data_IF_389433741737
#
_entry.id   IF_389433741737
#
_cell.length_a   1.000
_cell.length_b   1.000
_cell.length_c   1.000
_cell.angle_alpha   90.00
_cell.angle_beta   90.00
_cell.angle_gamma   90.00
#
_symmetry.space_group_name_H-M   'P 1'
#
loop_
_entity.id
_entity.type
_entity.pdbx_description
1 polymer ?
#
# COMPACT_ATOMS: atom_id res chain seq x y z
N UNK A 1 4.34 6.58 4.04
CA UNK A 1 4.51 7.57 5.07
C UNK A 1 3.29 8.61 4.93
N UNK A 2 3.27 8.73 6.01
CA UNK A 2 2.10 9.84 6.14
C UNK A 2 2.49 11.11 6.11
N UNK A 3 1.98 11.76 5.83
CA UNK A 3 2.76 13.36 5.63
C UNK A 3 2.66 13.78 6.96
N UNK A 4 1.09 13.94 7.77
CA UNK A 4 0.86 14.70 8.94
C UNK A 4 2.17 14.11 10.07
N UNK A 5 2.46 13.01 9.58
CA UNK A 5 3.45 12.95 11.25
C UNK A 5 5.09 13.24 10.24
N UNK A 6 5.51 13.80 9.15
CA UNK A 6 6.23 14.34 8.67
C UNK A 6 6.65 15.76 9.06
N UNK A 7 5.32 16.27 9.20
CA UNK A 7 5.29 17.61 9.50
C UNK A 7 5.54 17.89 10.95
N UNK A 8 4.95 17.02 11.50
CA UNK A 8 4.83 17.29 13.12
C UNK A 8 6.64 16.57 13.23
N UNK A 9 7.80 16.43 12.56
CA UNK A 9 8.87 15.83 13.03
C UNK A 9 8.82 14.43 13.22
N UNK A 10 7.85 13.60 13.20
CA UNK A 10 8.29 11.82 13.65
C UNK A 10 9.02 11.55 12.51
N UNK A 11 10.20 10.51 13.57
CA UNK A 11 11.09 9.91 13.37
C UNK A 11 10.40 8.97 11.92
N UNK A 12 11.02 9.01 11.23
CA UNK A 12 10.43 8.63 9.35
C UNK A 12 11.46 8.11 8.56
N UNK A 13 11.11 6.71 7.89
CA UNK A 13 12.01 6.23 6.62
C UNK A 13 11.50 6.38 5.81
N UNK A 14 12.25 6.79 4.97
CA UNK A 14 12.01 6.43 2.89
C UNK A 14 12.50 6.16 2.40
N UNK A 15 12.14 5.52 0.77
CA UNK A 15 12.86 5.49 0.09
C UNK A 15 12.93 6.26 -1.17
N UNK A 16 14.03 6.26 -1.58
CA UNK A 16 14.26 7.05 -3.10
C UNK A 16 14.79 5.62 -3.79
N UNK A 17 14.05 5.53 -5.19
CA UNK A 17 14.33 4.74 -6.78
C UNK A 17 14.43 5.42 -7.80
N UNK A 18 15.84 5.17 -8.36
CA UNK A 18 16.56 5.87 -9.46
C UNK A 18 17.09 4.69 -9.87
N UNK A 19 17.24 4.08 -11.06
CA UNK A 19 18.40 3.50 -11.80
C UNK A 19 19.59 3.88 -11.86
N UNK A 20 20.12 5.41 -11.77
CA UNK A 20 21.18 6.05 -11.48
C UNK A 20 21.59 6.22 -9.96
N UNK A 21 22.60 5.04 -9.26
CA UNK A 21 23.02 5.45 -8.17
C UNK A 21 23.03 6.89 -7.30
N UNK A 22 23.94 7.28 -8.17
CA UNK A 22 24.79 8.57 -7.82
C UNK A 22 23.65 9.69 -7.27
N UNK A 23 22.44 9.77 -8.52
CA UNK A 23 21.38 10.34 -8.64
C UNK A 23 20.74 10.27 -7.33
N UNK A 24 20.66 9.01 -7.01
CA UNK A 24 19.65 8.44 -5.59
C UNK A 24 20.34 9.16 -4.16
N UNK A 25 22.13 8.56 -4.07
CA UNK A 25 22.61 9.04 -3.25
C UNK A 25 22.82 10.71 -2.56
N UNK A 26 23.03 11.29 -4.34
CA UNK A 26 22.42 12.84 -3.74
C UNK A 26 21.26 13.26 -3.37
N UNK A 27 20.02 12.83 -3.93
CA UNK A 27 19.17 12.99 -3.24
C UNK A 27 18.74 12.42 -1.65
N UNK A 28 19.20 11.28 -1.73
CA UNK A 28 19.64 10.74 -0.36
C UNK A 28 20.15 11.62 0.84
N UNK A 29 21.15 12.53 0.54
CA UNK A 29 22.31 13.47 1.06
C UNK A 29 21.14 15.07 1.42
N UNK A 30 20.33 14.71 -0.05
CA UNK A 30 19.63 16.15 0.08
C UNK A 30 18.32 16.15 0.95
N UNK A 31 17.72 15.03 1.19
CA UNK A 31 16.41 14.78 2.44
C UNK A 31 16.53 14.46 3.21
N UNK A 32 17.53 13.84 3.74
CA UNK A 32 17.71 13.16 4.92
C UNK A 32 17.88 14.32 6.13
N UNK A 33 17.67 14.08 6.89
CA UNK A 33 17.51 15.02 8.43
C UNK A 33 17.93 14.22 9.66
N UNK A 34 17.64 14.39 10.54
CA UNK A 34 17.35 13.78 12.12
C UNK A 34 16.28 12.83 12.23
N UNK A 35 14.46 13.33 12.13
CA UNK A 35 13.82 12.98 11.85
C UNK A 35 13.37 11.73 10.56
N UNK A 36 14.05 12.66 9.52
CA UNK A 36 14.02 11.71 8.45
C UNK A 36 14.83 11.11 7.39
N UNK A 37 14.89 9.36 7.67
CA UNK A 37 16.35 8.65 7.17
C UNK A 37 15.39 8.17 5.98
N UNK A 38 16.47 8.83 4.84
CA UNK A 38 16.31 7.99 3.34
C UNK A 38 17.18 6.47 3.13
N UNK A 39 16.63 5.63 2.71
CA UNK A 39 17.20 4.43 1.92
C UNK A 39 17.25 4.85 0.67
N UNK A 40 17.84 4.05 -0.10
CA UNK A 40 18.00 4.18 -1.50
C UNK A 40 18.04 2.56 -1.97
N UNK A 41 17.29 2.64 -3.71
CA UNK A 41 17.25 1.23 -4.49
C UNK A 41 17.17 1.82 -5.87
N UNK A 42 17.61 0.65 -6.28
CA UNK A 42 17.88 0.75 -7.71
C UNK A 42 16.38 0.23 -8.55
N UNK A 43 15.71 -0.76 -7.42
CA UNK A 43 14.60 -0.93 -8.34
C UNK A 43 13.36 -0.10 -8.00
N UNK A 44 13.04 0.56 -9.14
CA UNK A 44 12.07 1.78 -9.52
C UNK A 44 10.55 1.19 -9.51
N UNK A 45 10.66 -0.12 -9.90
CA UNK A 45 9.61 -0.80 -10.60
C UNK A 45 8.54 -1.70 -9.09
N UNK A 46 9.59 -2.12 -7.75
CA UNK A 46 8.98 -3.08 -7.09
C UNK A 46 8.87 -1.65 -5.97
N UNK A 47 9.58 -0.51 -6.15
CA UNK A 47 8.90 0.54 -4.96
C UNK A 47 8.07 1.38 -5.42
N UNK A 48 7.75 1.02 -6.77
CA UNK A 48 6.25 1.86 -7.20
C UNK A 48 5.39 1.19 -7.15
N UNK A 49 5.24 -0.37 -7.41
CA UNK A 49 4.15 -1.67 -7.12
C UNK A 49 3.93 -2.09 -5.92
N UNK A 50 4.80 -1.53 -5.14
CA UNK A 50 4.78 -2.03 -3.70
C UNK A 50 3.72 -0.77 -2.91
N UNK A 51 4.16 0.39 -3.56
CA UNK A 51 3.25 1.63 -3.04
C UNK A 51 2.02 1.34 -3.59
N UNK A 52 1.53 1.30 -4.93
CA UNK A 52 0.36 1.26 -5.09
C UNK A 52 -0.57 0.14 -4.89
N UNK A 53 -0.02 -1.08 -4.45
CA UNK A 53 -0.95 -2.31 -4.10
C UNK A 53 -1.45 -2.13 -2.99
N UNK A 54 -0.44 -1.47 -2.35
CA UNK A 54 -0.22 -1.68 -0.71
C UNK A 54 -1.75 -1.07 -0.22
N UNK A 55 -2.51 0.22 -1.19
CA UNK A 55 -3.50 0.55 -1.29
C UNK A 55 -4.90 -0.55 -0.89
N UNK A 56 -4.63 -1.58 -2.30
CA UNK A 56 -5.75 -2.42 -1.95
C UNK A 56 -5.90 -3.14 -0.97
N UNK A 57 -4.97 -3.76 -0.27
CA UNK A 57 -4.84 -4.33 0.63
C UNK A 57 -5.53 -3.43 2.58
N UNK A 58 -4.69 -1.95 2.08
CA UNK A 58 -5.54 -1.39 2.87
C UNK A 58 -7.06 -0.94 3.10
N UNK A 59 -7.77 -0.70 1.85
CA UNK A 59 -9.19 -1.34 1.80
C UNK A 59 -9.53 -2.90 2.53
N UNK A 60 -9.05 -3.65 2.17
CA UNK A 60 -9.43 -5.00 2.82
C UNK A 60 -9.36 -5.13 4.01
N UNK A 61 -7.98 -4.32 5.35
CA UNK A 61 -7.86 -4.43 6.18
C UNK A 61 -9.00 -3.22 6.93
N UNK A 62 -9.33 -2.13 6.59
CA UNK A 62 -10.48 -1.28 6.59
C UNK A 62 -12.02 -2.16 6.61
N UNK A 63 -11.94 -3.29 5.75
CA UNK A 63 -13.31 -3.57 5.76
C UNK A 63 -12.64 -4.92 7.23
N UNK A 64 -12.13 -5.11 7.34
CA UNK A 64 -11.74 -5.86 8.54
C UNK A 64 -12.13 -5.60 9.81
N UNK A 65 -11.62 -4.68 9.65
CA UNK A 65 -11.46 -3.39 11.12
C UNK A 65 -12.80 -3.33 11.16
N UNK A 66 -13.89 -2.53 10.30
CA UNK A 66 -15.06 -2.58 10.56
C UNK A 66 -15.79 -3.55 10.98
N UNK A 67 -15.65 -4.61 10.15
CA UNK A 67 -16.65 -5.60 10.41
C UNK A 67 -15.57 -6.40 12.35
N UNK A 68 -15.11 -5.71 12.91
CA UNK A 68 -14.41 -6.16 14.00
C UNK A 68 -13.79 -7.31 13.80
N UNK A 69 -13.31 -7.88 13.19
CA UNK A 69 -12.88 -9.42 13.18
C UNK A 69 -11.52 -9.47 14.33
N UNK A 70 -10.59 -8.54 14.52
CA UNK A 70 -9.42 -8.91 15.89
C UNK A 70 -8.19 -8.57 14.78
N UNK A 71 -7.45 -8.53 15.72
CA UNK A 71 -5.80 -8.08 15.28
C UNK A 71 -5.16 -9.36 14.83
N UNK A 72 -5.49 -10.87 15.28
CA UNK A 72 -5.34 -12.05 14.27
C UNK A 72 -5.76 -12.06 12.82
N UNK A 73 -6.86 -11.80 12.62
CA UNK A 73 -7.37 -11.65 11.25
C UNK A 73 -6.65 -10.90 10.72
N UNK A 74 -6.72 -9.20 10.94
CA UNK A 74 -6.19 -8.37 10.61
C UNK A 74 -4.49 -8.51 10.03
N UNK A 75 -4.04 -9.06 10.84
CA UNK A 75 -2.69 -10.32 10.82
C UNK A 75 -2.63 -10.90 9.73
N UNK A 76 -3.16 -11.97 9.88
CA UNK A 76 -3.04 -12.84 8.56
C UNK A 76 -3.58 -12.13 7.59
N UNK A 77 -4.39 -11.23 7.17
CA UNK A 77 -4.80 -10.63 5.92
C UNK A 77 -3.85 -9.60 5.54
N UNK A 78 -2.81 -9.05 6.68
CA UNK A 78 -1.68 -8.31 5.97
C UNK A 78 -0.69 -9.30 5.31
N UNK A 79 -0.09 -10.35 6.19
CA UNK A 79 0.66 -11.25 5.93
C UNK A 79 0.29 -12.23 4.13
N UNK A 80 -0.91 -12.28 4.25
CA UNK A 80 -1.31 -13.21 3.18
C UNK A 80 -1.80 -11.77 1.62
N UNK A 81 -1.92 -10.57 2.15
CA UNK A 81 -1.68 -9.67 1.21
C UNK A 81 -0.13 -9.49 0.49
N UNK A 82 0.36 -9.37 1.64
CA UNK A 82 1.94 -9.25 1.03
C UNK A 82 2.68 -10.47 0.25
N UNK A 83 1.77 -11.60 0.59
CA UNK A 83 2.24 -12.98 -0.67
C UNK A 83 1.39 -13.02 -2.14
N UNK A 84 0.37 -11.81 -2.17
CA UNK A 84 -0.36 -11.61 -3.26
C UNK A 84 0.30 -10.44 -4.14
N UNK A 85 0.53 -9.38 -3.52
CA UNK A 85 1.89 -8.51 -3.94
C UNK A 85 3.04 -8.89 -4.58
N UNK A 86 3.39 -10.10 -3.88
CA UNK A 86 4.74 -10.68 -4.08
C UNK A 86 4.75 -11.56 -5.63
N UNK A 87 3.74 -11.95 -5.95
CA UNK A 87 3.21 -12.78 -7.51
C UNK A 87 3.49 -11.37 -8.58
N UNK A 88 2.96 -10.55 -8.37
CA UNK A 88 3.62 -9.45 -9.12
C UNK A 88 4.96 -9.47 -9.94
N UNK A 89 5.84 -9.76 -9.09
CA UNK A 89 7.42 -10.28 -9.61
C UNK A 89 7.32 -11.24 -10.46
N UNK A 90 6.59 -12.07 -10.79
CA UNK A 90 6.46 -12.67 -11.98
C UNK A 90 5.68 -11.99 -13.17
N UNK A 91 5.39 -10.91 -13.21
CA UNK A 91 4.79 -9.99 -14.19
C UNK A 91 5.78 -8.91 -14.72
N UNK A 92 6.42 -8.47 -13.52
CA UNK A 92 7.07 -6.83 -13.72
C UNK A 92 8.27 -7.65 -13.12
N UNK A 93 9.09 -6.87 -14.17
CA UNK A 93 10.82 -6.64 -13.81
C UNK A 93 10.84 -6.23 -12.39
N UNK A 94 11.08 -6.88 -11.22
CA UNK A 94 11.21 -6.20 -10.04
C UNK A 94 11.85 -7.65 -9.28
N UNK A 95 12.73 -7.00 -8.08
CA UNK A 95 13.16 -7.73 -7.10
C UNK A 95 11.98 -7.80 -5.99
N UNK A 96 11.50 -9.19 -5.74
CA UNK A 96 10.97 -9.65 -4.50
C UNK A 96 11.92 -9.28 -3.03
N UNK A 97 12.99 -8.78 -2.80
CA UNK A 97 13.83 -8.16 -1.68
C UNK A 97 12.65 -6.34 -1.35
N UNK A 98 12.74 -5.93 -2.49
CA UNK A 98 12.65 -4.51 -2.33
C UNK A 98 10.78 -4.82 -1.91
N UNK A 99 10.14 -5.34 -2.39
CA UNK A 99 8.75 -5.80 -1.37
C UNK A 99 8.36 -6.13 -0.06
N UNK A 100 9.31 -6.88 0.50
CA UNK A 100 9.64 -6.84 1.74
C UNK A 100 10.96 -6.19 3.03
N UNK A 101 10.99 -4.82 1.94
CA UNK A 101 11.58 -3.98 2.59
C UNK A 101 10.62 -2.90 3.27
N UNK A 102 11.26 -1.11 3.37
CA UNK A 102 10.57 -0.34 3.78
C UNK A 102 9.39 -0.31 2.70
N UNK A 103 9.53 0.23 1.25
CA UNK A 103 8.85 0.48 0.31
C UNK A 103 7.50 -0.30 0.32
N UNK A 104 7.77 -1.55 0.15
CA UNK A 104 6.50 -2.70 0.29
C UNK A 104 6.15 -2.75 1.80
N UNK A 105 6.67 -4.00 2.81
CA UNK A 105 6.08 -4.41 3.69
C UNK A 105 6.03 -3.56 4.76
N UNK A 106 7.31 -2.64 5.08
CA UNK A 106 7.11 -1.22 5.91
C UNK A 106 5.16 -0.76 5.55
N UNK A 107 5.65 -0.26 4.57
CA UNK A 107 4.43 0.98 3.76
C UNK A 107 3.53 0.28 4.17
N UNK A 108 2.79 -0.60 3.61
CA UNK A 108 2.11 -1.69 3.65
C UNK A 108 1.21 -1.55 5.26
N UNK A 109 2.19 -1.92 6.54
CA UNK A 109 2.26 -2.41 7.64
C UNK A 109 0.94 -0.97 7.57
N UNK A 110 2.48 0.40 8.08
CA UNK A 110 1.73 1.71 8.62
C UNK A 110 0.34 1.77 7.84
N UNK A 111 -0.08 1.45 6.53
CA UNK A 111 -1.12 1.88 5.79
C UNK A 111 -2.61 1.16 6.19
N UNK A 112 -2.12 0.22 6.33
CA UNK A 112 -3.10 -1.27 6.92
C UNK A 112 -3.33 -1.00 8.27
N UNK A 113 -2.96 -0.45 9.16
CA UNK A 113 -2.87 -0.40 10.79
C UNK A 113 -2.96 1.43 11.03
N UNK A 114 -2.51 2.48 10.57
CA UNK A 114 -3.16 3.78 10.49
C UNK A 114 -4.12 4.50 10.33
N UNK A 115 -4.73 4.73 11.53
CA UNK A 115 -6.00 5.59 10.86
C UNK A 115 -6.08 6.90 10.25
N UNK A 116 -4.95 7.18 9.79
CA UNK A 116 -5.02 8.07 8.48
C UNK A 116 -4.68 7.85 7.69
N UNK A 117 -5.28 6.48 6.85
CA UNK A 117 -4.92 5.69 5.95
C UNK A 117 -6.58 6.13 5.27
N UNK A 118 -6.89 6.69 4.05
CA UNK A 118 -8.20 6.62 3.52
C UNK A 118 -8.61 5.76 2.94
N UNK A 119 -7.14 4.75 2.39
CA UNK A 119 -7.72 3.12 1.76
C UNK A 119 -8.35 2.70 3.59
N UNK A 120 -7.68 2.26 4.61
CA UNK A 120 -8.28 2.13 5.27
C UNK A 120 -9.45 2.54 5.74
N UNK A 121 -9.77 4.08 5.87
CA UNK A 121 -11.07 4.48 5.85
C UNK A 121 -12.40 3.93 5.20
N UNK A 122 -12.20 3.98 4.09
CA UNK A 122 -13.12 3.72 2.84
C UNK A 122 -13.55 2.25 3.14
N UNK A 123 -12.71 1.33 3.29
CA UNK A 123 -13.17 0.02 3.89
C UNK A 123 -14.02 0.11 5.42
N UNK A 124 -13.49 0.71 5.79
CA UNK A 124 -13.72 0.71 7.50
C UNK A 124 -15.94 1.17 7.21
N UNK A 125 -15.76 2.32 6.25
CA UNK A 125 -17.13 2.83 5.71
C UNK A 125 -17.83 1.97 4.94
N UNK A 126 -17.54 1.04 4.04
CA UNK A 126 -18.21 0.02 3.36
C UNK A 126 -18.33 -1.15 4.25
N UNK A 127 -17.63 -1.56 5.23
CA UNK A 127 -18.02 -2.25 6.38
C UNK A 127 -18.97 -2.04 6.99
N UNK A 128 -19.48 -1.04 7.05
CA UNK A 128 -21.02 -0.32 7.73
C UNK A 128 -22.03 -0.76 7.51
N UNK A 129 -22.27 -1.14 5.51
CA UNK A 129 -22.95 -1.28 4.54
C UNK A 129 -23.04 0.02 4.01
N UNK A 130 -22.81 1.17 4.22
CA UNK A 130 -22.59 2.30 2.98
C UNK A 130 -22.10 2.02 2.03
N UNK A 131 -22.79 2.15 0.36
CA UNK A 131 -22.39 2.63 -0.39
C UNK A 131 -21.31 3.06 -1.16
N UNK A 132 -20.39 2.48 -1.67
CA UNK A 132 -19.01 2.95 -2.08
C UNK A 132 -18.86 4.43 -2.70
N UNK A 133 -19.55 4.81 -3.30
CA UNK A 133 -20.18 6.23 -4.15
C UNK A 133 -19.95 6.99 -3.01
N UNK A 134 -21.09 6.82 -1.96
CA UNK A 134 -21.25 7.80 -0.57
C UNK A 134 -19.93 8.33 0.15
N UNK A 135 -19.33 6.23 0.43
CA UNK A 135 -18.22 6.01 1.59
C UNK A 135 -16.89 7.03 0.59
N UNK A 136 -16.79 7.06 -0.53
CA UNK A 136 -15.82 8.02 -1.64
C UNK A 136 -16.12 9.72 -1.28
N UNK A 137 -17.21 9.86 -0.79
CA UNK A 137 -17.96 11.14 -0.41
C UNK A 137 -17.47 11.64 0.48
N UNK A 138 -17.97 11.11 1.23
CA UNK A 138 -17.53 11.48 3.00
C UNK A 138 -15.64 11.57 3.22
N UNK A 139 -15.34 10.43 2.61
CA UNK A 139 -13.57 11.24 2.84
C UNK A 139 -13.41 12.29 2.02
N UNK A 140 -13.91 12.84 1.38
CA UNK A 140 -13.81 14.09 0.75
C UNK A 140 -12.19 14.17 -0.52
N UNK A 141 -11.59 13.17 -0.13
CA UNK A 141 -10.12 13.20 -1.04
C UNK A 141 -10.46 11.96 -2.03
N UNK A 142 -8.93 11.81 -3.37
CA UNK A 142 -8.62 10.32 -3.39
C UNK A 142 -8.53 9.26 -2.61
N UNK A 143 -9.13 8.20 -2.93
CA UNK A 143 -8.59 7.07 -2.36
C UNK A 143 -8.33 6.29 -3.61
N UNK A 144 -6.79 6.02 -3.65
CA UNK A 144 -5.81 5.60 -4.80
C UNK A 144 -6.00 4.05 -4.93
N UNK A 145 -6.76 3.14 -3.65
CA UNK A 145 -6.60 2.07 -3.47
C UNK A 145 -7.89 1.57 -4.32
N UNK A 146 -9.32 2.73 -4.44
CA UNK A 146 -10.08 2.10 -5.76
C UNK A 146 -9.84 2.16 -6.89
N UNK A 147 -8.79 3.07 -7.37
CA UNK A 147 -8.24 2.81 -9.10
C UNK A 147 -8.02 1.75 -9.55
N UNK A 148 -6.98 1.78 -8.65
CA UNK A 148 -5.69 0.60 -8.13
C UNK A 148 -6.33 -0.65 -8.37
N UNK A 149 -7.78 -0.87 -7.46
CA UNK A 149 -7.95 -2.46 -7.56
C UNK A 149 -8.64 -2.38 -8.80
N UNK A 150 -9.17 -1.76 -9.60
CA UNK A 150 -10.03 -1.88 -10.94
C UNK A 150 -8.69 -2.16 -12.20
N UNK A 151 -8.01 -1.11 -11.83
CA UNK A 151 -6.49 -1.92 -13.14
C UNK A 151 -6.00 -2.76 -12.44
N UNK A 152 -5.54 -3.01 -11.28
CA UNK A 152 -4.72 -4.47 -11.04
C UNK A 152 -5.51 -5.86 -10.95
N UNK A 153 -7.63 -5.66 -11.44
CA UNK A 153 -7.94 -6.85 -11.50
C UNK A 153 -7.65 -7.64 -12.99
N UNK A 154 -7.26 -6.66 -13.80
CA UNK A 154 -7.22 -6.78 -15.60
C UNK A 154 -5.84 -7.31 -15.56
N UNK A 155 -4.60 -7.14 -14.61
CA UNK A 155 -3.07 -7.41 -14.37
C UNK A 155 -4.01 -8.96 -14.09
N UNK A 156 -4.45 -9.16 -13.45
CA UNK A 156 -4.37 -10.77 -12.41
C UNK A 156 -5.68 -11.28 -13.79
N UNK A 157 -6.28 -11.07 -14.09
CA UNK A 157 -6.92 -11.88 -15.05
C UNK A 157 -6.23 -11.80 -16.47
N UNK A 158 -5.05 -11.25 -17.09
CA UNK A 158 -4.62 -11.90 -18.20
C UNK A 158 -3.67 -12.11 -17.89
N UNK A 159 -2.97 -12.68 -16.49
CA UNK A 159 -1.61 -13.20 -15.48
C UNK A 159 -1.99 -14.44 -14.81
N UNK A 160 -3.39 -14.67 -15.14
CA UNK A 160 -3.87 -15.93 -14.05
C UNK A 160 -3.19 -16.24 -12.68
N UNK A 161 -3.03 -14.80 -12.07
CA UNK A 161 -2.68 -14.78 -10.70
C UNK A 161 -3.58 -15.26 -9.59
N UNK A 162 -3.14 -16.04 -8.50
CA UNK A 162 -3.69 -16.17 -7.08
C UNK A 162 -4.04 -15.06 -6.46
N UNK A 163 -4.29 -14.00 -6.61
CA UNK A 163 -4.78 -12.62 -5.63
C UNK A 163 -6.00 -13.01 -5.02
N UNK A 164 -7.18 -14.03 -4.67
CA UNK A 164 -8.28 -13.45 -4.09
C UNK A 164 -8.38 -12.61 -3.03
N UNK A 165 -8.01 -11.94 -2.26
CA UNK A 165 -7.61 -10.86 -1.64
C UNK A 165 -7.89 -9.67 -2.52
N UNK A 166 -7.26 -8.99 -3.33
CA UNK A 166 -7.22 -8.33 -4.10
C UNK A 166 -8.72 -8.21 -4.93
N UNK A 167 -9.02 -9.66 -5.80
CA UNK A 167 -10.37 -9.96 -6.52
C UNK A 167 -11.20 -9.65 -5.18
N UNK A 168 -11.41 -10.17 -4.17
CA UNK A 168 -12.45 -9.65 -3.47
C UNK A 168 -12.78 -8.29 -3.11
N UNK A 169 -11.38 -7.54 -3.15
CA UNK A 169 -11.67 -5.72 -3.09
C UNK A 169 -12.37 -5.56 -4.18
N UNK A 170 -11.81 -5.89 -5.48
CA UNK A 170 -12.32 -5.40 -6.59
C UNK A 170 -14.18 -5.71 -6.81
N UNK A 171 -14.50 -7.32 -6.22
CA UNK A 171 -15.66 -7.19 -6.67
C UNK A 171 -16.59 -6.16 -5.58
N UNK A 172 -16.00 -6.23 -4.27
CA UNK A 172 -16.71 -5.27 -3.79
C UNK A 172 -17.27 -3.60 -3.73
N UNK A 173 -16.16 -3.45 -4.64
CA UNK A 173 -15.82 -1.76 -5.13
C UNK A 173 -17.06 -1.46 -6.22
#
# INVERSE_FOLDING_TARGET
NHAEEIILNKITASVIASRCENFSKDLQKLFSSESLRIYTSTDVIGVQIGGAIKNVIAIASGIASGLHLGDNALSALVSRGMNEISLLSHVYNMKKETLFGLSGLGDLIATCFSKHSRNKQLGELIATGKPVSESLKQIGMVSEGYYTAKNLYKVISENNLDMPICIEVYNIL
#
